data_IF_017885637787
#
_entry.id   IF_017885637787
#
_cell.length_a   1.000
_cell.length_b   1.000
_cell.length_c   1.000
_cell.angle_alpha   90.00
_cell.angle_beta   90.00
_cell.angle_gamma   90.00
#
_symmetry.space_group_name_H-M   'P 1'
#
loop_
_entity.id
_entity.type
_entity.pdbx_description
1 polymer ?
#
# COMPACT_ATOMS: atom_id res chain seq x y z
N UNK A 1 29.84 -12.91 43.33
CA UNK A 1 30.19 -11.57 42.00
C UNK A 1 29.28 -11.29 40.74
N UNK A 2 28.77 -10.48 40.51
CA UNK A 2 27.24 -10.03 40.23
C UNK A 2 27.05 -9.73 38.80
N UNK A 3 26.43 -9.99 37.79
CA UNK A 3 25.41 -9.77 36.54
C UNK A 3 26.59 -9.36 35.38
N UNK A 4 25.88 -9.30 34.05
CA UNK A 4 25.38 -10.09 33.08
C UNK A 4 26.44 -9.32 31.69
N UNK A 5 26.62 -10.05 30.85
CA UNK A 5 26.57 -9.04 29.39
C UNK A 5 25.55 -9.61 28.21
N UNK A 6 24.27 -8.90 28.77
CA UNK A 6 23.30 -9.54 27.47
C UNK A 6 24.38 -8.50 26.37
N UNK A 7 24.89 -9.03 25.43
CA UNK A 7 25.17 -8.33 24.52
C UNK A 7 24.65 -7.88 23.28
N UNK A 8 24.20 -6.34 23.46
CA UNK A 8 23.65 -5.34 22.81
C UNK A 8 23.65 -5.56 21.72
N UNK A 9 22.03 -6.09 20.74
CA UNK A 9 22.07 -6.26 19.38
C UNK A 9 23.00 -5.12 18.60
N UNK A 10 23.16 -5.32 17.27
CA UNK A 10 21.93 -4.79 16.03
C UNK A 10 21.14 -6.01 15.99
N UNK A 11 19.95 -6.07 16.34
CA UNK A 11 18.80 -6.77 15.27
C UNK A 11 18.97 -6.63 13.84
N UNK A 12 19.56 -7.64 13.00
CA UNK A 12 19.39 -7.39 11.34
C UNK A 12 18.33 -6.60 11.01
N UNK A 13 18.64 -5.20 10.59
CA UNK A 13 17.48 -4.06 10.06
C UNK A 13 16.92 -4.94 8.81
N UNK A 14 16.00 -5.54 9.09
CA UNK A 14 14.66 -6.03 8.60
C UNK A 14 14.30 -4.86 7.78
N UNK A 15 15.14 -4.75 6.31
CA UNK A 15 14.62 -3.33 5.80
C UNK A 15 12.88 -3.06 5.51
N UNK A 16 12.56 -2.50 5.99
CA UNK A 16 11.39 -2.21 6.89
C UNK A 16 10.43 -2.06 5.95
N UNK A 17 9.32 -2.55 6.01
CA UNK A 17 8.84 -3.59 4.99
C UNK A 17 7.98 -2.66 3.65
N UNK A 18 7.84 -1.13 4.10
CA UNK A 18 7.35 -0.10 4.07
C UNK A 18 8.97 0.74 3.20
N UNK A 19 10.22 0.65 3.51
CA UNK A 19 10.91 1.50 3.12
C UNK A 19 12.13 1.47 1.78
N UNK A 20 11.17 1.03 0.22
CA UNK A 20 11.70 0.95 -0.69
C UNK A 20 9.66 1.00 -1.76
N UNK A 21 8.78 1.87 -1.06
CA UNK A 21 7.74 1.52 -2.20
C UNK A 21 7.58 2.20 -3.55
N UNK A 22 8.07 3.57 -3.42
CA UNK A 22 7.70 4.35 -4.75
C UNK A 22 8.44 4.29 -6.41
N UNK A 23 9.47 3.07 -5.98
CA UNK A 23 10.44 2.96 -6.75
C UNK A 23 10.33 1.68 -7.84
N UNK A 24 9.59 0.83 -6.87
CA UNK A 24 9.51 -0.36 -7.10
C UNK A 24 7.79 -0.33 -8.05
N UNK A 25 6.95 0.70 -7.81
CA UNK A 25 5.54 0.36 -8.15
C UNK A 25 5.58 1.61 -9.37
N UNK A 26 6.98 1.84 -9.54
CA UNK A 26 6.66 2.78 -11.66
C UNK A 26 7.13 2.01 -12.36
N UNK A 27 8.05 1.04 -11.75
CA UNK A 27 8.92 -0.01 -13.10
C UNK A 27 7.65 -1.27 -13.27
N UNK A 28 6.90 -1.82 -11.99
CA UNK A 28 6.01 -2.62 -11.97
C UNK A 28 4.33 -1.96 -13.55
N UNK A 29 4.11 -1.15 -13.58
CA UNK A 29 3.16 -0.60 -14.09
C UNK A 29 3.78 -0.73 -16.23
N UNK A 30 4.67 -0.57 -16.30
CA UNK A 30 5.42 -0.53 -17.65
C UNK A 30 5.04 -2.38 -18.52
N UNK A 31 5.44 -2.92 -17.34
CA UNK A 31 5.37 -5.03 -17.70
C UNK A 31 4.29 -5.09 -17.05
N UNK A 32 3.00 -4.79 -16.37
CA UNK A 32 2.07 -5.51 -15.68
C UNK A 32 0.90 -5.70 -16.78
N UNK A 33 0.12 -6.63 -16.70
CA UNK A 33 -0.94 -7.09 -16.74
C UNK A 33 -1.75 -5.95 -16.98
N UNK A 34 -2.47 -5.80 -18.53
CA UNK A 34 -3.61 -4.23 -18.84
C UNK A 34 -4.50 -4.41 -17.93
N UNK A 35 -4.56 -5.26 -16.81
CA UNK A 35 -5.90 -5.05 -15.85
C UNK A 35 -5.28 -4.01 -14.59
N UNK A 36 -4.10 -4.20 -14.13
CA UNK A 36 -3.33 -3.64 -13.27
C UNK A 36 -2.66 -2.19 -13.93
N UNK A 37 -2.49 -2.06 -15.06
CA UNK A 37 -2.35 -1.03 -15.86
C UNK A 37 -3.84 0.25 -16.05
N UNK A 38 -4.86 -0.73 -15.58
CA UNK A 38 -6.06 0.87 -15.98
C UNK A 38 -6.98 0.18 -14.69
N UNK A 39 -6.10 -0.25 -13.15
CA UNK A 39 -6.63 0.32 -12.52
C UNK A 39 -7.13 1.65 -12.06
N UNK A 40 -8.57 2.00 -11.15
CA UNK A 40 -8.97 2.85 -10.95
C UNK A 40 -7.98 3.91 -10.14
N UNK A 41 -7.48 5.08 -10.20
CA UNK A 41 -6.57 6.10 -9.24
C UNK A 41 -7.77 6.70 -8.40
N UNK A 42 -8.47 7.10 -8.85
CA UNK A 42 -9.82 7.93 -7.78
C UNK A 42 -11.30 6.71 -7.73
N UNK A 43 -12.15 7.41 -6.71
CA UNK A 43 -13.40 6.78 -6.50
C UNK A 43 -14.25 7.46 -7.86
N UNK A 44 -14.06 8.51 -8.46
CA UNK A 44 -14.24 8.86 -9.35
C UNK A 44 -14.35 7.84 -10.43
N UNK A 45 -12.81 7.18 -11.18
CA UNK A 45 -12.55 6.37 -11.98
C UNK A 45 -13.81 5.00 -12.02
N UNK A 46 -14.18 4.31 -10.72
CA UNK A 46 -14.49 3.20 -10.83
C UNK A 46 -16.23 3.18 -11.52
N UNK A 47 -16.57 2.12 -12.11
CA UNK A 47 -17.71 1.79 -13.24
C UNK A 47 -17.89 0.92 -12.17
N UNK A 48 -19.50 0.99 -12.20
CA UNK A 48 -20.35 0.29 -11.42
C UNK A 48 -21.02 0.37 -9.61
N UNK A 49 -21.32 -0.17 -9.20
CA UNK A 49 -21.47 -0.10 -7.77
C UNK A 49 -22.04 0.92 -7.34
N UNK A 50 -23.79 0.90 -7.56
CA UNK A 50 -24.50 2.15 -6.98
C UNK A 50 -24.38 2.27 -5.51
N UNK A 51 -25.25 0.65 -5.37
CA UNK A 51 -24.91 0.72 -3.56
C UNK A 51 -23.77 1.43 -2.47
N UNK A 52 -22.57 1.57 -3.68
CA UNK A 52 -21.45 2.31 -2.47
C UNK A 52 -21.06 3.24 -3.03
N UNK A 53 -21.31 3.97 -4.64
CA UNK A 53 -20.87 5.22 -4.99
C UNK A 53 -21.96 6.09 -5.52
N UNK A 54 -23.78 5.48 -4.81
CA UNK A 54 -24.51 6.47 -5.61
C UNK A 54 -24.04 7.94 -4.27
N UNK A 55 -24.76 9.17 -4.99
CA UNK A 55 -25.08 10.47 -3.68
C UNK A 55 -25.27 9.98 -2.53
N UNK A 56 -25.20 10.26 -1.22
CA UNK A 56 -25.40 9.93 0.05
C UNK A 56 -24.76 8.49 0.47
N UNK A 57 -24.04 7.96 -0.23
CA UNK A 57 -23.65 6.30 0.14
C UNK A 57 -22.10 6.52 0.99
N UNK A 58 -22.33 5.53 1.43
CA UNK A 58 -20.45 6.01 2.16
C UNK A 58 -19.36 6.23 1.90
N UNK A 59 -19.08 5.72 1.03
CA UNK A 59 -18.00 5.70 0.23
C UNK A 59 -17.39 6.92 -0.53
N UNK A 60 -19.16 7.39 -0.85
CA UNK A 60 -18.86 8.36 -1.79
C UNK A 60 -19.35 9.83 -0.37
N UNK A 61 -19.57 10.06 0.34
CA UNK A 61 -19.32 10.95 1.53
C UNK A 61 -17.77 11.22 2.53
N UNK A 62 -17.37 9.41 2.53
CA UNK A 62 -15.87 9.63 3.12
C UNK A 62 -15.01 10.35 2.12
N UNK A 63 -15.34 10.30 1.17
CA UNK A 63 -13.65 10.19 0.35
C UNK A 63 -14.21 11.64 -0.78
#
# INVERSE_FOLDING_TARGET
MNVPTHRDDPQQAQPGLFADAPVRQRRAAATAPLAERLRPQRLDDMIGQPQLLAPGRPLRVAF
#
